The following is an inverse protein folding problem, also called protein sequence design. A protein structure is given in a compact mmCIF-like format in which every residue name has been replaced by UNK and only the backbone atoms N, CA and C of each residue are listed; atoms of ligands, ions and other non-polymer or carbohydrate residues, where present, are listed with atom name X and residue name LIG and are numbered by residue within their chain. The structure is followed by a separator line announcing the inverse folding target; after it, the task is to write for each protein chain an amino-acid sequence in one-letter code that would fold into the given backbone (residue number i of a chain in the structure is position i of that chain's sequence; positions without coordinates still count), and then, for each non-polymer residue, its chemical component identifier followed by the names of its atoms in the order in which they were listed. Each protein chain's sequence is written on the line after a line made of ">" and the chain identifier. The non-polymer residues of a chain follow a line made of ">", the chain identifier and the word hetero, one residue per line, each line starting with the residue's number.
data_IF_793626065637
#
_entry.id   IF_793626065637
#
_cell.length_a   1.000
_cell.length_b   1.000
_cell.length_c   1.000
_cell.angle_alpha   90.00
_cell.angle_beta   90.00
_cell.angle_gamma   90.00
#
_symmetry.space_group_name_H-M   'P 1'
#
loop_
_entity.id
_entity.type
_entity.pdbx_description
1 polymer ?
#
# COMPACT_ATOMS: atom_id res chain seq x y z
N UNK A 1 -9.56 16.27 13.12
CA UNK A 1 -9.19 15.05 13.11
C UNK A 1 -8.42 14.80 11.66
N UNK A 2 -7.30 14.78 11.27
CA UNK A 2 -5.96 14.47 10.58
C UNK A 2 -5.62 13.14 10.72
N UNK A 3 -5.54 12.32 8.95
CA UNK A 3 -4.59 11.13 8.98
C UNK A 3 -3.92 11.28 8.10
N UNK A 4 -2.56 11.20 8.29
CA UNK A 4 -1.75 11.18 7.35
C UNK A 4 -2.10 9.37 6.25
N UNK A 5 -1.68 9.32 5.40
CA UNK A 5 -2.03 8.33 4.29
C UNK A 5 -1.20 7.42 4.52
N UNK A 6 0.28 7.99 4.61
CA UNK A 6 1.61 7.46 3.42
C UNK A 6 2.58 7.43 4.74
N UNK A 7 3.04 6.78 5.70
CA UNK A 7 3.59 6.99 6.44
C UNK A 7 4.70 4.93 6.79
N UNK A 8 5.66 5.30 6.13
CA UNK A 8 6.44 4.06 6.40
C UNK A 8 6.79 3.43 7.71
N UNK A 9 7.12 2.24 8.29
CA UNK A 9 7.19 1.94 9.92
C UNK A 9 8.17 0.43 8.90
N UNK A 10 9.35 0.52 10.13
CA UNK A 10 10.50 -0.86 9.52
C UNK A 10 11.81 -0.52 8.89
N UNK A 11 12.65 -1.60 8.68
CA UNK A 11 14.21 -1.84 8.40
C UNK A 11 14.48 -0.78 7.22
N UNK A 12 15.18 -0.29 6.84
CA UNK A 12 15.60 0.45 5.53
C UNK A 12 17.08 -0.01 5.34
N UNK A 13 17.57 -0.23 4.04
CA UNK A 13 18.79 -1.16 3.44
C UNK A 13 20.36 -0.03 4.51
N UNK A 14 19.61 1.26 4.29
CA UNK A 14 21.00 2.00 4.80
C UNK A 14 20.78 2.25 6.31
N UNK A 15 20.79 1.31 7.28
CA UNK A 15 20.63 0.94 8.27
C UNK A 15 19.75 1.23 9.55
N UNK A 16 18.58 2.61 8.83
CA UNK A 16 18.28 3.29 9.38
C UNK A 16 16.67 1.90 10.07
N UNK A 17 16.17 2.02 11.48
CA UNK A 17 14.95 1.17 12.06
C UNK A 17 14.19 2.36 12.10
N UNK A 18 12.98 2.35 12.30
CA UNK A 18 11.61 3.31 12.44
C UNK A 18 10.61 2.45 13.00
N UNK A 19 10.71 2.28 14.60
CA UNK A 19 9.46 1.98 15.11
C UNK A 19 7.99 2.76 15.89
N UNK A 20 7.30 1.94 15.96
CA UNK A 20 6.07 2.30 15.94
C UNK A 20 6.22 3.44 17.58
N UNK A 21 6.86 3.80 18.28
CA UNK A 21 7.29 4.72 18.98
C UNK A 21 7.92 6.18 18.49
N UNK A 22 8.23 5.79 16.91
CA UNK A 22 8.92 7.13 16.31
C UNK A 22 8.15 8.08 15.77
N UNK A 23 6.94 7.32 15.36
CA UNK A 23 5.52 7.42 14.34
C UNK A 23 4.76 8.17 15.25
N UNK A 24 4.59 8.06 16.65
CA UNK A 24 3.43 8.40 17.24
C UNK A 24 4.33 9.40 18.25
N UNK A 25 5.41 9.88 18.10
CA UNK A 25 6.46 10.93 18.79
C UNK A 25 5.95 11.89 17.18
N UNK A 26 6.12 12.01 16.67
CA UNK A 26 6.03 12.64 15.18
C UNK A 26 4.45 12.92 15.17
N UNK A 27 3.77 12.29 14.85
CA UNK A 27 2.39 12.58 15.04
C UNK A 27 1.74 13.44 16.22
N UNK A 28 2.26 12.93 16.97
CA UNK A 28 1.95 13.96 18.24
C UNK A 28 2.58 15.35 18.39
N UNK A 29 4.10 15.97 17.88
CA UNK A 29 4.35 16.85 17.52
C UNK A 29 3.49 17.32 16.23
N UNK A 30 3.16 16.89 15.28
CA UNK A 30 2.31 17.42 13.81
C UNK A 30 0.74 17.34 13.63
N UNK A 31 0.37 17.01 15.17
CA UNK A 31 -1.10 17.57 15.03
C UNK A 31 -1.96 15.96 14.50
N UNK A 32 -1.09 15.10 14.10
CA UNK A 32 -1.65 13.91 13.57
C UNK A 32 -2.46 12.96 14.64
N UNK A 33 -3.60 12.87 14.27
CA UNK A 33 -4.88 11.52 15.29
C UNK A 33 -4.10 10.21 15.19
N UNK A 34 -4.25 10.45 13.34
CA UNK A 34 -3.67 8.50 12.92
C UNK A 34 -3.24 9.01 11.99
N UNK A 35 -2.53 7.61 11.71
CA UNK A 35 -1.68 7.54 10.54
C UNK A 35 -1.92 5.78 9.74
N UNK A 36 -2.43 5.84 8.56
CA UNK A 36 -1.66 4.56 7.91
C UNK A 36 -0.52 4.41 7.09
N UNK A 37 0.14 2.84 8.19
CA UNK A 37 1.36 2.95 8.03
C UNK A 37 1.55 1.64 7.26
N UNK A 38 2.24 1.67 6.65
CA UNK A 38 3.13 0.14 6.06
C UNK A 38 4.40 0.08 5.61
N UNK A 39 4.99 -1.30 5.97
CA UNK A 39 6.43 -1.03 6.00
C UNK A 39 7.36 -1.11 4.03
N UNK A 40 8.40 -0.63 4.30
CA UNK A 40 8.78 -0.25 3.14
C UNK A 40 8.97 -1.46 1.67
N UNK A 41 8.67 -2.41 1.84
CA UNK A 41 9.05 -3.48 1.14
C UNK A 41 9.89 -4.34 0.25
N UNK A 42 11.39 -4.33 0.99
CA UNK A 42 12.40 -4.37 0.85
C UNK A 42 12.81 -5.55 1.34
N UNK A 43 12.38 -6.38 2.45
CA UNK A 43 12.02 -8.12 2.99
C UNK A 43 11.17 -8.68 1.97
N UNK A 44 10.87 -9.94 2.74
CA UNK A 44 9.92 -10.72 1.96
C UNK A 44 8.59 -10.61 2.54
N UNK A 45 7.67 -10.34 1.76
CA UNK A 45 5.98 -10.21 2.38
C UNK A 45 5.78 -10.36 3.68
N UNK A 46 5.66 -11.85 4.01
CA UNK A 46 5.81 -12.37 5.08
C UNK A 46 6.10 -11.99 6.53
N UNK A 47 7.88 -11.36 6.18
CA UNK A 47 8.49 -11.15 7.50
C UNK A 47 8.03 -9.12 7.79
N UNK A 48 7.49 -8.58 6.24
CA UNK A 48 6.82 -7.46 6.45
C UNK A 48 5.08 -7.12 6.97
N UNK A 49 4.66 -8.28 6.97
CA UNK A 49 3.21 -8.50 7.38
C UNK A 49 3.58 -8.54 8.77
N UNK A 50 4.44 -9.57 9.41
CA UNK A 50 4.39 -9.94 10.54
C UNK A 50 4.86 -9.27 11.17
N UNK A 51 6.08 -8.21 11.14
CA UNK A 51 6.52 -7.24 11.59
C UNK A 51 5.82 -5.99 11.71
N UNK A 52 4.78 -5.50 11.01
CA UNK A 52 4.04 -4.55 11.23
C UNK A 52 2.78 -4.73 11.53
N UNK A 53 2.61 -6.16 12.15
CA UNK A 53 1.33 -6.64 13.31
C UNK A 53 2.33 -6.13 14.33
N UNK A 54 2.98 -6.93 14.71
CA UNK A 54 3.76 -6.75 15.67
C UNK A 54 3.96 -5.43 16.19
N UNK A 55 4.12 -3.95 15.41
CA UNK A 55 4.51 -2.62 15.83
C UNK A 55 3.38 -2.25 16.03
N UNK A 56 2.25 -2.90 15.27
CA UNK A 56 0.57 -2.03 15.38
C UNK A 56 -0.35 -2.80 16.28
N UNK A 57 -0.20 -3.55 17.07
CA UNK A 57 -1.34 -4.13 17.14
C UNK A 57 -1.68 -3.53 18.62
N UNK A 58 -0.60 -2.92 19.27
CA UNK A 58 -0.88 -2.21 20.45
C UNK A 58 -1.52 -0.75 20.22
N UNK A 59 -1.90 -0.75 19.12
CA UNK A 59 -1.71 0.97 18.58
C UNK A 59 -3.02 0.74 18.00
N UNK A 60 -3.91 0.22 17.48
CA UNK A 60 -4.34 0.43 16.32
C UNK A 60 -5.24 0.86 16.65
N UNK A 61 -5.59 2.17 17.24
CA UNK A 61 -6.86 3.19 17.51
C UNK A 61 -6.00 4.25 16.58
N UNK A 62 -4.76 3.98 16.42
CA UNK A 62 -4.14 5.53 15.82
C UNK A 62 -3.22 4.91 14.82
N UNK A 63 -2.93 3.66 15.01
CA UNK A 63 -2.05 3.25 13.53
C UNK A 63 -3.06 2.21 12.90
N UNK A 64 -3.12 2.17 11.66
CA UNK A 64 -3.99 1.58 10.30
C UNK A 64 -2.96 0.88 9.44
N UNK A 65 -2.78 -0.31 9.78
CA UNK A 65 -1.65 -1.16 9.28
C UNK A 65 -2.82 -1.06 7.79
N UNK A 66 -1.58 -1.27 6.89
CA UNK A 66 -1.61 -1.52 5.34
C UNK A 66 -0.83 -3.06 4.89
N UNK A 67 -1.05 -3.98 4.88
CA UNK A 67 -0.11 -5.19 4.50
C UNK A 67 0.39 -4.97 3.01
N UNK A 68 2.16 -4.79 2.99
CA UNK A 68 2.54 -5.03 1.59
C UNK A 68 2.58 -6.43 0.92
N UNK A 69 1.55 -6.50 -0.14
CA UNK A 69 1.87 -8.04 -1.40
C UNK A 69 2.39 -7.47 -2.30
N UNK A 70 3.11 -8.57 -2.42
CA UNK A 70 4.08 -8.81 -3.82
C UNK A 70 2.51 -10.08 -4.40
N UNK A 71 2.27 -9.27 -5.91
CA UNK A 71 1.59 -10.47 -6.59
C UNK A 71 2.60 -11.75 -7.45
N UNK A 72 4.05 -11.56 -7.41
CA UNK A 72 4.73 -12.14 -7.92
C UNK A 72 4.96 -13.74 -6.91
N UNK A 73 4.87 -13.33 -5.47
CA UNK A 73 4.96 -14.57 -4.67
C UNK A 73 4.12 -15.61 -4.65
N UNK A 74 5.19 -16.69 -4.37
CA UNK A 74 4.27 -17.89 -4.40
C UNK A 74 3.47 -18.07 -3.17
N UNK A 75 4.48 -17.37 -2.14
CA UNK A 75 3.08 -16.71 -0.77
C UNK A 75 2.06 -16.20 -0.71
N UNK A 76 1.39 -15.40 -2.15
CA UNK A 76 0.32 -14.18 -1.74
C UNK A 76 -0.85 -14.65 -1.53
N UNK A 77 -0.97 -15.81 -1.69
CA UNK A 77 -2.36 -16.21 -0.63
C UNK A 77 -2.42 -15.91 0.58
N UNK A 78 -1.29 -16.94 1.01
CA UNK A 78 -0.91 -17.04 2.71
C UNK A 78 -0.68 -15.89 2.70
N UNK A 79 -0.23 -14.68 2.71
CA UNK A 79 0.26 -13.61 2.86
C UNK A 79 -1.07 -12.25 3.00
N UNK A 80 -1.74 -12.50 2.05
CA UNK A 80 -3.22 -12.01 2.23
C UNK A 80 -3.92 -12.78 3.26
N UNK A 81 -4.39 -13.83 3.65
CA UNK A 81 -5.02 -14.50 4.73
C UNK A 81 -3.96 -14.01 5.83
N UNK A 82 -2.97 -13.69 6.25
CA UNK A 82 -2.04 -13.04 7.08
C UNK A 82 -2.93 -11.83 7.35
N UNK A 83 -2.93 -10.95 6.41
CA UNK A 83 -3.08 -9.45 6.45
C UNK A 83 -4.79 -9.50 7.16
N UNK A 84 -5.55 -10.58 6.42
CA UNK A 84 -7.23 -11.06 6.90
C UNK A 84 -7.10 -10.99 8.52
N UNK A 85 -5.91 -11.99 8.84
CA UNK A 85 -6.08 -12.88 10.38
C UNK A 85 -5.75 -11.57 11.40
N UNK A 86 -4.65 -10.65 10.89
CA UNK A 86 -4.31 -9.62 11.69
C UNK A 86 -5.02 -8.39 11.52
N UNK A 87 -6.13 -8.46 10.88
CA UNK A 87 -7.26 -7.48 10.74
C UNK A 87 -6.68 -6.33 10.43
N UNK A 88 -5.85 -6.43 9.46
CA UNK A 88 -5.30 -5.01 8.60
C UNK A 88 -6.52 -4.32 7.82
N UNK A 89 -6.09 -3.19 7.19
CA UNK A 89 -7.53 -2.28 7.09
C UNK A 89 -7.37 -2.09 5.50
N UNK A 90 -5.94 -2.45 4.65
CA UNK A 90 -5.57 -2.12 3.55
C UNK A 90 -4.66 -3.78 2.73
N UNK A 91 -4.69 -3.02 1.70
CA UNK A 91 -3.38 -3.55 0.65
C UNK A 91 -2.35 -2.53 0.61
N UNK A 92 -1.70 -2.71 0.10
CA UNK A 92 -0.54 -1.92 -0.38
C UNK A 92 0.76 -2.74 -1.74
N UNK A 93 0.63 -2.37 -2.44
CA UNK A 93 1.62 -2.72 -4.08
C UNK A 93 2.79 -1.69 -4.00
N UNK A 94 3.83 -2.13 -3.71
CA UNK A 94 5.06 -1.12 -4.80
C UNK A 94 5.50 -2.00 -5.55
N UNK A 95 5.42 -2.19 -6.83
CA UNK A 95 5.61 -2.46 -8.37
C UNK A 95 7.05 -2.31 -8.85
N UNK A 96 7.63 -0.97 -8.31
CA UNK A 96 8.99 -0.99 -8.10
C UNK A 96 10.13 -1.61 -7.39
N UNK A 97 9.54 -1.47 -6.05
CA UNK A 97 10.26 -2.58 -5.30
C UNK A 97 9.98 -3.77 -5.31
N UNK A 98 9.20 -4.83 -5.52
CA UNK A 98 8.66 -5.72 -6.01
C UNK A 98 9.06 -6.20 -7.50
N UNK A 99 9.62 -5.43 -8.32
CA UNK A 99 9.96 -5.00 -9.99
C UNK A 99 9.16 -6.09 -11.21
N UNK A 100 8.16 -5.54 -11.35
CA UNK A 100 6.85 -5.77 -11.83
C UNK A 100 6.22 -5.10 -12.41
N UNK A 101 6.34 -5.05 -13.80
CA UNK A 101 4.92 -4.19 -14.43
C UNK A 101 3.72 -4.45 -14.25
N UNK A 102 2.24 -2.95 -13.30
CA UNK A 102 1.44 -3.92 -13.36
C UNK A 102 0.74 -4.71 -14.47
N UNK A 103 1.04 -3.84 -15.68
CA UNK A 103 0.15 -4.24 -16.99
C UNK A 103 0.44 -5.41 -17.56
N UNK A 104 1.35 -6.29 -17.19
CA UNK A 104 2.09 -8.02 -17.27
C UNK A 104 2.28 -8.58 -16.41
N UNK A 105 1.45 -8.09 -14.99
CA UNK A 105 1.41 -9.75 -13.94
C UNK A 105 0.41 -10.25 -14.02
N UNK A 106 0.41 -11.68 -14.99
CA UNK A 106 -0.71 -12.40 -14.77
C UNK A 106 -1.51 -12.81 -13.72
N UNK A 107 -0.47 -12.70 -12.31
CA UNK A 107 -1.65 -13.01 -11.13
C UNK A 107 -2.18 -11.95 -10.70
N UNK A 108 -2.10 -10.43 -10.83
CA UNK A 108 -2.31 -9.16 -10.09
C UNK A 108 -3.99 -9.25 -10.15
N UNK A 109 -4.34 -9.80 -10.93
CA UNK A 109 -6.12 -10.03 -11.83
C UNK A 109 -6.60 -10.68 -10.57
N UNK A 110 -6.32 -12.26 -10.44
CA UNK A 110 -6.58 -12.67 -9.68
C UNK A 110 -6.12 -12.33 -8.09
N UNK A 111 -5.28 -11.42 -7.58
CA UNK A 111 -5.31 -11.31 -6.50
C UNK A 111 -6.01 -10.27 -5.82
N UNK A 112 -6.39 -8.87 -7.08
CA UNK A 112 -7.23 -7.87 -7.05
C UNK A 112 -8.89 -8.99 -6.73
N UNK A 113 -9.30 -9.45 -6.99
CA UNK A 113 -10.48 -10.16 -7.24
C UNK A 113 -10.51 -10.82 -6.01
N UNK A 114 -9.58 -11.30 -5.42
CA UNK A 114 -9.80 -11.84 -3.67
C UNK A 114 -9.67 -10.36 -2.81
N UNK A 115 -9.06 -9.57 -3.25
CA UNK A 115 -9.10 -8.37 -2.65
C UNK A 115 -10.42 -7.55 -2.33
N UNK A 116 -11.13 -7.76 -3.51
CA UNK A 116 -12.13 -7.09 -4.21
C UNK A 116 -13.40 -7.79 -2.97
N UNK A 117 -13.05 -9.00 -2.81
CA UNK A 117 -14.25 -9.74 -2.11
C UNK A 117 -13.95 -9.18 -1.07
N UNK A 118 -12.89 -8.68 -0.36
CA UNK A 118 -12.52 -8.42 1.20
C UNK A 118 -13.20 -6.69 1.13
N UNK A 119 -13.42 -6.38 0.44
CA UNK A 119 -13.63 -5.40 0.34
C UNK A 119 -12.54 -4.21 1.17
N UNK A 120 -11.36 -4.70 0.87
CA UNK A 120 -10.41 -3.03 1.37
C UNK A 120 -9.95 -2.65 0.51
N UNK A 121 -9.31 -1.52 0.38
CA UNK A 121 -8.74 -0.27 -0.37
C UNK A 121 -7.48 -0.84 -0.57
N UNK A 122 -7.15 -0.55 -1.55
CA UNK A 122 -5.44 -0.55 -2.78
C UNK A 122 -4.69 0.26 -2.38
N UNK A 123 -3.51 0.45 -1.91
CA UNK A 123 -2.82 1.74 -1.95
C UNK A 123 -2.00 1.15 -3.23
N UNK A 124 -1.11 2.10 -3.81
CA UNK A 124 -0.21 1.70 -4.53
C UNK A 124 0.98 2.78 -4.82
N UNK A 125 2.29 2.72 -5.01
CA UNK A 125 3.27 3.42 -5.22
C UNK A 125 3.16 4.00 -6.81
N UNK A 126 3.57 5.25 -6.69
CA UNK A 126 3.54 5.48 -7.82
C UNK A 126 4.45 6.47 -8.33
N UNK A 127 4.86 6.55 -9.27
CA UNK A 127 5.60 8.34 -9.31
C UNK A 127 7.39 7.96 -9.96
N UNK A 128 8.15 6.98 -9.99
CA UNK A 128 9.23 6.66 -10.16
C UNK A 128 9.10 5.60 -11.30
N UNK A 129 9.85 5.31 -12.30
CA UNK A 129 10.25 4.74 -13.30
C UNK A 129 9.06 3.98 -14.30
N UNK A 130 8.66 3.43 -15.16
CA UNK A 130 7.60 2.90 -16.12
C UNK A 130 6.82 1.95 -15.27
N UNK A 131 7.73 1.29 -13.89
CA UNK A 131 6.60 0.28 -12.62
C UNK A 131 5.95 0.97 -12.27
N UNK A 132 6.25 2.56 -12.24
CA UNK A 132 5.48 3.53 -11.10
C UNK A 132 4.37 4.07 -11.85
N UNK A 133 4.33 4.03 -13.12
CA UNK A 133 2.99 4.57 -14.18
C UNK A 133 1.61 4.38 -13.73
N UNK A 134 1.29 4.92 -13.16
CA UNK A 134 -0.38 4.74 -12.92
C UNK A 134 -1.01 4.60 -14.06
N UNK A 135 -0.99 4.45 -15.28
CA UNK A 135 -1.13 4.50 -16.47
C UNK A 135 -1.25 2.64 -16.44
N UNK A 136 -0.69 2.00 -16.12
CA UNK A 136 -0.19 0.59 -16.09
C UNK A 136 -1.76 -0.01 -15.64
N UNK A 137 -1.98 0.85 -14.46
CA UNK A 137 -3.37 0.32 -13.45
C UNK A 137 -4.60 0.56 -14.21
N UNK A 138 -4.75 1.33 -15.04
CA UNK A 138 -6.27 1.61 -15.50
C UNK A 138 -7.42 0.55 -15.72
N UNK A 139 -6.81 0.12 -16.84
CA UNK A 139 -7.46 -1.43 -17.13
C UNK A 139 -7.90 -2.20 -16.08
N UNK A 140 -7.32 -2.38 -14.44
CA UNK A 140 -7.33 -3.31 -13.19
C UNK A 140 -8.71 -2.15 -12.66
N UNK A 141 -8.35 -0.73 -12.56
CA UNK A 141 -8.99 0.16 -11.78
C UNK A 141 -10.48 -0.06 -12.25
N UNK A 142 -10.36 0.13 -13.83
CA UNK A 142 -11.64 0.35 -14.73
C UNK A 142 -12.77 -1.24 -14.26
N UNK A 143 -12.35 -2.15 -14.25
CA UNK A 143 -12.52 -3.63 -13.89
C UNK A 143 -13.14 -3.83 -12.75
N UNK A 144 -12.52 -3.06 -11.62
CA UNK A 144 -12.62 -3.37 -10.53
C UNK A 144 -13.19 -2.27 -9.84
N UNK A 145 -14.85 -1.54 -10.10
CA UNK A 145 -15.04 -0.29 -10.18
C UNK A 145 -15.48 0.14 -8.41
N UNK A 146 -15.85 -0.81 -7.74
CA UNK A 146 -15.98 -1.14 -6.40
C UNK A 146 -15.11 -0.65 -5.61
N UNK A 147 -13.67 -1.46 -5.78
CA UNK A 147 -12.52 -1.20 -4.80
C UNK A 147 -12.24 0.03 -5.06
N UNK A 148 -11.30 0.50 -4.18
CA UNK A 148 -10.82 1.94 -3.97
C UNK A 148 -9.37 1.71 -4.08
N UNK A 149 -8.89 2.15 -4.91
CA UNK A 149 -7.64 2.47 -5.42
C UNK A 149 -6.59 4.05 -4.63
N UNK A 150 -5.95 4.11 -3.58
CA UNK A 150 -5.38 5.16 -3.86
C UNK A 150 -3.75 4.89 -4.29
N UNK A 151 -3.52 6.14 -5.56
CA UNK A 151 -2.37 6.55 -5.68
C UNK A 151 -1.57 7.21 -4.99
N UNK A 152 -0.65 6.63 -4.41
CA UNK A 152 0.52 7.21 -3.23
C UNK A 152 1.25 7.83 -3.96
N UNK A 153 2.09 8.99 -4.16
CA UNK A 153 2.98 10.39 -4.52
C UNK A 153 2.58 11.09 -5.70
N UNK A 154 0.87 11.17 -5.77
CA UNK A 154 0.48 11.40 -7.30
C UNK A 154 1.36 11.31 -8.34
N UNK A 155 1.93 10.31 -9.02
CA UNK A 155 2.64 10.04 -10.15
C UNK A 155 4.11 11.14 -10.06
N UNK A 156 4.42 11.50 -8.96
CA UNK A 156 5.62 12.24 -8.36
C UNK A 156 5.59 13.62 -9.86
N UNK A 157 7.09 13.19 -10.21
CA UNK A 157 7.14 14.44 -11.37
C UNK A 157 7.28 14.37 -12.71
N UNK A 158 7.03 12.80 -13.16
CA UNK A 158 6.41 11.56 -14.71
C UNK A 158 5.41 12.13 -14.98
N UNK A 159 4.47 11.29 -13.92
CA UNK A 159 2.92 11.06 -13.99
C UNK A 159 1.77 11.83 -13.31
N UNK A 160 2.35 13.06 -12.71
CA UNK A 160 1.18 14.28 -11.49
C UNK A 160 0.15 14.18 -12.49
N UNK A 161 0.24 14.57 -14.00
CA UNK A 161 -1.39 15.03 -14.47
C UNK A 161 -1.98 13.77 -14.97
N UNK A 162 -1.13 12.89 -14.98
CA UNK A 162 -2.20 11.30 -15.18
C UNK A 162 -3.19 11.37 -14.72
N UNK A 163 -2.40 11.11 -12.78
CA UNK A 163 -3.27 10.99 -11.47
C UNK A 163 -4.39 12.35 -11.38
N UNK A 164 -4.03 13.41 -11.59
CA UNK A 164 -5.18 13.98 -11.40
C UNK A 164 -6.00 13.96 -12.73
N UNK A 165 -5.93 13.78 -14.34
CA UNK A 165 -6.68 13.18 -14.99
C UNK A 165 -7.59 11.69 -14.74
N UNK A 166 -7.23 11.02 -14.36
CA UNK A 166 -7.42 9.49 -13.76
C UNK A 166 -8.54 9.61 -12.59
N UNK A 167 -7.89 10.47 -11.87
CA UNK A 167 -9.19 10.92 -10.46
C UNK A 167 -10.38 11.66 -10.99
N UNK A 168 -10.43 12.66 -11.97
CA UNK A 168 -11.28 13.17 -12.42
C UNK A 168 -12.32 12.48 -13.31
N UNK A 169 -12.02 11.12 -13.86
CA UNK A 169 -12.51 10.15 -14.48
C UNK A 169 -13.27 8.97 -13.73
N UNK A 170 -12.54 8.48 -12.71
CA UNK A 170 -12.97 7.35 -12.08
C UNK A 170 -13.25 7.35 -10.55
N UNK A 171 -14.11 7.62 -10.54
CA UNK A 171 -14.36 7.64 -8.50
C UNK A 171 -14.13 6.82 -7.66
N UNK A 172 -13.16 5.31 -7.90
CA UNK A 172 -12.65 5.00 -7.50
C UNK A 172 -11.22 5.02 -7.10
N UNK A 173 -10.72 6.29 -7.68
CA UNK A 173 -9.63 6.71 -7.51
C UNK A 173 -9.80 7.93 -6.72
N UNK A 174 -8.22 7.99 -5.68
CA UNK A 174 -7.75 8.86 -4.54
C UNK A 174 -6.41 8.90 -4.79
#
# INVERSE_FOLDING_TARGET
>A
MVIDFNVTIGHFPEGKKIGHEDILKIMDRAGIEKAVVSTPGFYSDHEEVDFLYLETKKRLDRLIPFGILNPKSSQVESNLRRICDYGFKGIRFDPLNHGYSPSQCAKLDEVLCWINLLKKPVSITTGITTSGDPAQWLSLIRKYPELKFILLGMGAFDFGYGCVEYASQMKNIY
#
